data_IF_636188542017
#
_entry.id   IF_636188542017
#
_cell.length_a   1.000
_cell.length_b   1.000
_cell.length_c   1.000
_cell.angle_alpha   90.00
_cell.angle_beta   90.00
_cell.angle_gamma   90.00
#
_symmetry.space_group_name_H-M   'P 1'
#
loop_
_entity.id
_entity.type
_entity.pdbx_description
1 polymer ?
#
# COMPACT_ATOMS: atom_id res chain seq x y z
N UNK A 1 47.70 56.25 -34.25
CA UNK A 1 46.48 55.57 -34.78
C UNK A 1 46.73 54.65 -34.45
N UNK A 2 45.59 54.47 -33.65
CA UNK A 2 44.40 53.18 -33.53
C UNK A 2 44.84 51.71 -33.94
N UNK A 3 44.92 50.53 -32.95
CA UNK A 3 44.20 50.29 -32.64
C UNK A 3 43.86 48.63 -33.05
N UNK A 4 43.68 47.76 -31.80
CA UNK A 4 43.98 45.91 -32.17
C UNK A 4 42.83 45.58 -32.87
N UNK A 5 42.80 44.20 -33.78
CA UNK A 5 41.81 43.26 -32.67
C UNK A 5 43.03 42.15 -32.33
N UNK A 6 42.36 41.36 -30.67
CA UNK A 6 42.73 40.07 -30.57
C UNK A 6 41.58 39.47 -31.16
N UNK A 7 41.22 38.52 -31.92
CA UNK A 7 39.63 37.68 -31.96
C UNK A 7 39.72 37.21 -30.26
N UNK A 8 38.35 36.61 -29.62
CA UNK A 8 37.74 36.32 -28.31
C UNK A 8 37.40 34.72 -28.61
N UNK A 9 38.19 34.32 -27.48
CA UNK A 9 38.24 33.00 -27.18
C UNK A 9 37.10 32.87 -25.65
N UNK A 10 35.96 33.43 -26.17
CA UNK A 10 35.66 33.64 -24.53
C UNK A 10 33.61 33.16 -24.60
N UNK A 11 32.98 32.90 -25.72
CA UNK A 11 31.63 32.77 -25.87
C UNK A 11 31.21 31.52 -25.72
N UNK A 12 32.10 30.17 -25.91
CA UNK A 12 31.57 28.99 -25.51
C UNK A 12 31.26 29.02 -23.62
N UNK A 13 31.28 29.86 -22.64
CA UNK A 13 31.07 29.62 -21.35
C UNK A 13 29.75 30.21 -20.62
N UNK A 14 28.81 30.93 -21.69
CA UNK A 14 27.64 31.80 -21.07
C UNK A 14 26.63 31.02 -21.77
N UNK A 15 26.41 30.06 -22.03
CA UNK A 15 25.59 29.51 -23.33
C UNK A 15 25.11 27.94 -22.22
N UNK A 16 25.85 27.62 -21.25
CA UNK A 16 25.61 26.02 -20.51
C UNK A 16 25.52 26.62 -19.31
N UNK A 17 25.19 27.75 -19.27
CA UNK A 17 24.55 28.31 -17.37
C UNK A 17 22.89 28.92 -18.10
N UNK A 18 22.61 29.22 -19.20
CA UNK A 18 21.41 29.54 -19.58
C UNK A 18 20.40 28.00 -19.87
N UNK A 19 20.89 27.29 -20.52
CA UNK A 19 20.60 25.78 -20.23
C UNK A 19 19.85 25.48 -19.05
N UNK A 20 20.08 25.56 -17.77
CA UNK A 20 19.99 25.14 -16.84
C UNK A 20 18.69 25.91 -16.06
N UNK A 21 18.60 27.09 -16.59
CA UNK A 21 17.62 28.00 -15.67
C UNK A 21 16.31 27.81 -16.92
N UNK A 22 16.61 27.19 -18.20
CA UNK A 22 15.46 27.32 -19.34
C UNK A 22 14.72 25.98 -19.47
N UNK A 23 15.39 24.71 -18.82
CA UNK A 23 15.28 23.78 -19.21
C UNK A 23 14.63 22.53 -18.04
N UNK A 24 13.27 23.26 -17.35
CA UNK A 24 12.97 22.12 -16.44
C UNK A 24 11.21 22.56 -16.41
N UNK A 25 10.81 22.80 -17.67
CA UNK A 25 9.32 22.37 -17.98
C UNK A 25 9.68 21.13 -19.67
N UNK A 26 8.58 19.76 -19.28
CA UNK A 26 8.54 19.25 -20.13
C UNK A 26 9.69 18.12 -20.18
N UNK A 27 9.30 16.64 -18.87
CA UNK A 27 9.05 15.62 -19.43
C UNK A 27 10.44 14.75 -19.38
N UNK A 28 10.81 14.02 -17.93
CA UNK A 28 11.23 13.09 -17.96
C UNK A 28 10.20 12.30 -16.96
N UNK A 29 9.70 11.37 -17.44
CA UNK A 29 8.13 10.07 -17.23
C UNK A 29 9.31 9.48 -16.45
N UNK A 30 10.07 9.86 -15.47
CA UNK A 30 10.88 8.43 -14.05
C UNK A 30 10.81 8.62 -12.89
N UNK A 31 10.17 8.19 -11.89
CA UNK A 31 9.76 7.97 -10.80
C UNK A 31 10.32 9.27 -9.89
N UNK A 32 9.45 10.14 -9.71
CA UNK A 32 9.36 10.41 -8.12
C UNK A 32 7.90 10.56 -7.84
N UNK A 33 6.97 9.18 -8.28
CA UNK A 33 5.59 9.53 -7.14
C UNK A 33 6.22 9.45 -6.32
N UNK A 34 6.67 10.45 -5.23
CA UNK A 34 6.52 10.32 -3.82
C UNK A 34 5.80 9.70 -2.88
N UNK A 35 5.02 8.11 -2.72
CA UNK A 35 4.10 7.63 -1.77
C UNK A 35 4.23 8.42 -0.61
N UNK A 36 3.47 9.65 -0.74
CA UNK A 36 3.63 9.59 0.72
C UNK A 36 2.74 9.01 1.48
N UNK A 37 3.62 8.05 2.13
CA UNK A 37 3.58 6.91 3.02
C UNK A 37 2.94 7.67 4.25
N UNK A 38 1.31 7.57 4.26
CA UNK A 38 0.14 8.06 4.99
C UNK A 38 0.82 7.58 6.44
N UNK A 39 0.65 7.91 8.02
CA UNK A 39 1.39 7.27 8.91
C UNK A 39 0.05 6.71 9.46
N UNK A 40 0.02 5.61 8.84
CA UNK A 40 -1.80 5.02 9.79
C UNK A 40 -1.10 4.58 10.66
N UNK A 41 -1.83 4.57 11.47
CA UNK A 41 -1.53 4.37 13.32
C UNK A 41 -1.91 2.72 13.69
N UNK A 42 -0.93 2.26 14.16
CA UNK A 42 -0.46 1.16 14.44
C UNK A 42 -2.65 0.42 14.76
N UNK A 43 -3.34 1.09 15.31
CA UNK A 43 -4.55 0.63 15.65
C UNK A 43 -5.56 1.11 14.48
N UNK A 44 -5.52 1.74 13.38
CA UNK A 44 -5.90 2.38 11.96
C UNK A 44 -5.60 0.75 11.38
N UNK A 45 -4.52 0.62 11.48
CA UNK A 45 -3.82 -0.71 10.48
C UNK A 45 -4.32 -1.50 10.98
N UNK A 46 -4.34 -1.96 12.04
CA UNK A 46 -5.50 -3.24 12.78
C UNK A 46 -6.67 -2.93 12.35
N UNK A 47 -7.73 -2.09 12.09
CA UNK A 47 -8.79 -1.77 12.26
C UNK A 47 -9.18 -2.31 10.47
N UNK A 48 -8.01 -2.24 9.69
CA UNK A 48 -8.18 -1.94 8.69
C UNK A 48 -7.96 -3.47 8.12
N UNK A 49 -7.14 -4.62 8.78
CA UNK A 49 -7.24 -5.56 8.65
C UNK A 49 -8.31 -6.46 9.11
N UNK A 50 -8.91 -6.35 10.26
CA UNK A 50 -10.32 -6.63 10.45
C UNK A 50 -11.31 -6.69 9.53
N UNK A 51 -11.60 -5.42 9.20
CA UNK A 51 -12.17 -5.35 8.14
C UNK A 51 -12.29 -6.03 6.83
N UNK A 52 -10.88 -6.19 6.46
CA UNK A 52 -10.72 -7.09 5.49
C UNK A 52 -10.83 -8.86 5.43
N UNK A 53 -10.65 -8.81 7.10
CA UNK A 53 -10.25 -10.31 7.01
C UNK A 53 -12.22 -10.93 7.07
N UNK A 54 -12.74 -9.89 7.76
CA UNK A 54 -14.07 -9.97 7.96
C UNK A 54 -14.94 -10.28 6.66
N UNK A 55 -14.54 -9.00 5.96
CA UNK A 55 -14.93 -9.49 4.33
C UNK A 55 -15.16 -10.87 3.63
N UNK A 56 -13.56 -10.73 3.90
CA UNK A 56 -12.95 -12.48 3.30
C UNK A 56 -13.99 -13.63 4.23
N UNK A 57 -14.21 -13.50 5.22
CA UNK A 57 -14.93 -14.72 5.97
C UNK A 57 -16.39 -14.79 5.71
N UNK A 58 -16.71 -13.59 5.20
CA UNK A 58 -18.09 -13.11 4.59
C UNK A 58 -18.66 -13.85 3.24
N UNK A 59 -17.42 -13.30 2.24
CA UNK A 59 -17.71 -13.99 0.94
C UNK A 59 -17.03 -15.27 0.93
N UNK A 60 -16.38 -16.11 1.96
CA UNK A 60 -16.41 -17.11 2.05
C UNK A 60 -17.57 -18.42 2.34
N UNK A 61 -18.07 -17.58 3.55
CA UNK A 61 -19.33 -17.90 3.93
C UNK A 61 -20.45 -18.54 2.30
N UNK A 62 -20.27 -17.17 2.20
CA UNK A 62 -21.72 -17.09 0.50
C UNK A 62 -21.21 -18.42 -0.15
N UNK A 63 -19.88 -18.42 -0.61
CA UNK A 63 -19.21 -19.57 -1.26
C UNK A 63 -19.89 -20.92 -0.89
N UNK A 64 -19.41 -21.10 0.46
CA UNK A 64 -20.03 -22.47 1.31
C UNK A 64 -20.99 -22.70 1.17
N UNK A 65 -22.05 -21.51 1.36
CA UNK A 65 -23.64 -21.67 0.98
C UNK A 65 -24.41 -21.82 -0.64
N UNK A 66 -23.32 -21.41 -1.46
CA UNK A 66 -23.58 -21.70 -2.42
C UNK A 66 -23.29 -22.71 -2.85
N UNK A 67 -22.37 -23.65 -2.70
CA UNK A 67 -21.95 -25.02 -2.92
C UNK A 67 -23.23 -25.66 -3.18
N UNK A 68 -23.35 -26.99 -4.06
CA UNK A 68 -24.28 -28.19 -4.33
C UNK A 68 -24.50 -28.59 -2.96
N UNK A 69 -26.04 -29.17 -2.93
CA UNK A 69 -26.44 -29.84 -2.38
C UNK A 69 -25.81 -31.23 -1.96
N UNK A 70 -25.96 -31.65 -1.35
CA UNK A 70 -26.19 -31.70 0.56
C UNK A 70 -24.96 -30.77 1.16
N UNK A 71 -25.44 -29.80 2.18
CA UNK A 71 -24.41 -29.00 2.87
C UNK A 71 -24.57 -30.31 4.17
N UNK A 72 -23.54 -31.45 3.72
CA UNK A 72 -22.88 -32.37 4.21
C UNK A 72 -21.63 -32.99 4.35
N UNK A 73 -21.03 -33.54 5.47
CA UNK A 73 -19.89 -33.72 5.61
C UNK A 73 -19.11 -34.85 4.20
N UNK A 74 -19.99 -35.76 3.62
CA UNK A 74 -20.14 -36.71 2.51
C UNK A 74 -20.11 -35.49 1.33
N UNK A 75 -20.11 -33.93 1.17
CA UNK A 75 -19.80 -33.57 -0.17
C UNK A 75 -18.50 -32.69 -0.15
N UNK A 76 -17.61 -33.33 -0.85
CA UNK A 76 -16.33 -32.49 -0.78
C UNK A 76 -16.17 -31.40 -1.38
N UNK A 77 -17.20 -30.64 -1.97
CA UNK A 77 -17.39 -29.80 -2.36
C UNK A 77 -17.67 -28.62 -1.35
N UNK A 78 -18.73 -28.86 -0.76
CA UNK A 78 -19.15 -27.61 0.62
C UNK A 78 -18.17 -28.15 1.64
N UNK A 79 -17.44 -28.92 1.73
CA UNK A 79 -16.22 -29.56 2.86
C UNK A 79 -15.11 -28.46 2.61
N UNK A 80 -14.65 -28.50 1.06
CA UNK A 80 -13.62 -27.97 0.88
C UNK A 80 -14.16 -26.31 1.04
N UNK A 81 -15.26 -25.41 0.50
CA UNK A 81 -15.66 -24.48 0.75
C UNK A 81 -15.44 -23.83 2.40
N UNK A 82 -16.04 -24.78 3.00
CA UNK A 82 -16.44 -24.40 4.78
C UNK A 82 -15.53 -24.74 5.23
N UNK A 83 -14.19 -25.87 4.73
CA UNK A 83 -12.49 -25.34 5.58
C UNK A 83 -12.09 -24.18 4.90
N UNK A 84 -11.92 -23.46 3.96
CA UNK A 84 -11.71 -21.94 3.75
C UNK A 84 -12.59 -21.24 4.34
N UNK A 85 -13.37 -21.37 4.36
CA UNK A 85 -14.50 -20.51 5.64
C UNK A 85 -13.98 -20.45 6.87
N UNK A 86 -13.89 -22.08 7.40
CA UNK A 86 -13.17 -21.66 9.13
C UNK A 86 -11.82 -21.00 9.11
N UNK A 87 -10.78 -21.11 7.86
CA UNK A 87 -9.33 -20.37 8.36
C UNK A 87 -9.86 -18.87 7.82
N UNK A 88 -10.97 -18.54 6.83
CA UNK A 88 -10.84 -17.29 6.92
C UNK A 88 -11.70 -16.83 8.47
N UNK A 89 -12.33 -16.80 9.29
CA UNK A 89 -13.23 -16.52 10.12
C UNK A 89 -12.10 -17.16 11.37
N UNK A 90 -10.84 -17.45 11.27
CA UNK A 90 -10.01 -17.93 12.21
C UNK A 90 -9.25 -16.50 12.16
N UNK A 91 -8.61 -15.92 10.68
CA UNK A 91 -7.58 -15.03 10.86
C UNK A 91 -8.17 -13.78 11.01
N UNK A 92 -9.55 -13.38 11.02
CA UNK A 92 -11.00 -12.47 11.56
C UNK A 92 -10.59 -12.64 13.15
N UNK A 93 -10.19 -13.81 13.56
CA UNK A 93 -10.16 -13.82 15.19
C UNK A 93 -8.57 -13.18 15.88
N UNK A 94 -8.32 -13.69 14.69
CA UNK A 94 -6.53 -13.09 15.08
C UNK A 94 -6.41 -11.75 14.99
N UNK A 95 -6.80 -11.03 14.08
CA UNK A 95 -6.97 -9.46 13.25
C UNK A 95 -7.61 -9.01 14.82
N UNK A 96 -8.40 -9.52 15.29
CA UNK A 96 -9.16 -9.01 16.16
C UNK A 96 -8.32 -8.90 17.71
N UNK A 97 -8.02 -10.19 18.16
CA UNK A 97 -6.93 -10.52 19.18
C UNK A 97 -5.69 -9.23 18.99
N UNK A 98 -4.88 -9.28 18.08
CA UNK A 98 -4.20 -8.41 18.06
C UNK A 98 -4.27 -7.24 18.21
N UNK A 99 -5.96 -6.32 17.33
CA UNK A 99 -6.21 -4.93 17.70
C UNK A 99 -5.98 -5.03 19.79
N UNK A 100 -6.60 -5.87 19.89
CA UNK A 100 -7.17 -5.78 21.57
C UNK A 100 -5.37 -5.86 22.59
N UNK A 101 -4.79 -6.39 22.22
CA UNK A 101 -2.99 -6.39 22.17
C UNK A 101 -2.60 -5.04 22.12
N UNK A 102 -2.59 -4.48 21.17
CA UNK A 102 -2.40 -3.33 20.93
C UNK A 102 -2.85 -1.97 21.83
N UNK A 103 -4.02 -2.10 22.16
CA UNK A 103 -4.54 -1.46 23.34
C UNK A 103 -4.68 -1.64 24.54
N UNK A 104 -4.27 -3.09 24.82
CA UNK A 104 -4.20 -3.51 25.90
C UNK A 104 -2.97 -3.01 26.40
N UNK A 105 -1.47 -2.90 25.76
CA UNK A 105 -0.38 -2.49 25.74
C UNK A 105 -0.39 -0.89 25.81
N UNK A 106 -0.85 -0.24 25.15
CA UNK A 106 -1.16 1.28 25.56
C UNK A 106 -1.75 1.44 26.68
N UNK A 107 -2.86 0.98 27.45
CA UNK A 107 -3.24 1.11 28.55
C UNK A 107 -1.99 0.74 29.61
N UNK A 108 -1.24 -0.08 29.73
CA UNK A 108 -0.69 -0.74 30.94
C UNK A 108 0.76 0.32 30.78
N UNK A 109 0.76 1.12 29.58
CA UNK A 109 2.33 1.98 29.47
C UNK A 109 1.81 3.60 30.29
N UNK A 110 0.27 3.94 30.61
CA UNK A 110 0.08 4.60 31.19
C UNK A 110 -0.63 4.70 32.69
N UNK A 111 -0.27 3.91 33.05
CA UNK A 111 0.14 3.93 34.77
C UNK A 111 1.52 3.58 35.23
#
# INVERSE_FOLDING_TARGET
MNGRPVERADEASGQFLQSIVAGTEAGSTASAGGRRQSIVSPVEAAKQRIAAARLAADNSLDRAKAAPKPHEITNPAFVALFDAHQRDRERLFEAMRALEALQSSSHSRLR
#
